data_IF_844039239223
#
_entry.id   IF_844039239223
#
_cell.length_a   1.000
_cell.length_b   1.000
_cell.length_c   1.000
_cell.angle_alpha   90.00
_cell.angle_beta   90.00
_cell.angle_gamma   90.00
#
_symmetry.space_group_name_H-M   'P 1'
#
loop_
_entity.id
_entity.type
_entity.pdbx_description
1 polymer ?
#
# COMPACT_ATOMS: atom_id res chain seq x y z
N UNK A 1 15.19 -7.69 -21.08
CA UNK A 1 14.54 -7.23 -20.37
C UNK A 1 14.09 -8.08 -19.54
N UNK A 2 13.87 -8.38 -18.49
CA UNK A 2 13.44 -9.69 -17.55
C UNK A 2 12.22 -9.05 -17.39
N UNK A 3 10.90 -9.24 -17.35
CA UNK A 3 9.89 -8.36 -16.70
C UNK A 3 9.42 -9.37 -15.08
N UNK A 4 9.84 -8.66 -14.04
CA UNK A 4 9.52 -9.87 -12.81
C UNK A 4 8.62 -8.69 -11.96
N UNK A 5 7.47 -9.73 -11.34
CA UNK A 5 6.62 -9.21 -10.43
C UNK A 5 6.83 -9.63 -9.42
N UNK A 6 5.93 -8.19 -8.89
CA UNK A 6 6.25 -7.91 -7.05
C UNK A 6 4.45 -7.82 -7.03
N UNK A 7 4.50 -8.78 -6.15
CA UNK A 7 3.08 -9.34 -5.59
C UNK A 7 2.84 -8.66 -4.15
N UNK A 8 1.98 -7.27 -3.79
CA UNK A 8 2.15 -7.21 -2.50
C UNK A 8 0.57 -7.45 -2.12
N UNK A 9 0.92 -7.51 -1.17
CA UNK A 9 -0.51 -8.15 -0.09
C UNK A 9 -0.82 -7.09 0.86
N UNK A 10 -1.83 -5.99 0.68
CA UNK A 10 -2.29 -5.38 1.86
C UNK A 10 -3.40 -5.93 2.84
N UNK A 11 -2.85 -6.36 3.93
CA UNK A 11 -4.04 -7.27 5.00
C UNK A 11 -4.79 -6.20 5.96
N UNK A 12 -4.14 -5.65 6.76
CA UNK A 12 -4.97 -5.30 7.85
C UNK A 12 -3.81 -3.88 8.14
N UNK A 13 -4.36 -3.05 9.28
CA UNK A 13 -3.64 -2.10 9.67
C UNK A 13 -4.70 -1.50 11.20
N UNK A 14 -3.85 -1.36 12.67
CA UNK A 14 -4.69 -0.94 13.31
C UNK A 14 -3.73 0.01 14.22
N UNK A 15 -4.28 0.73 15.52
CA UNK A 15 -3.77 1.26 16.02
C UNK A 15 -3.73 2.80 15.58
N UNK A 16 -4.36 3.27 14.25
CA UNK A 16 -4.14 4.14 13.46
C UNK A 16 -4.47 5.15 14.10
N UNK A 17 -3.93 6.23 14.61
CA UNK A 17 -4.45 7.36 15.06
C UNK A 17 -5.33 8.69 14.41
N UNK A 18 -6.28 8.51 14.58
CA UNK A 18 -7.25 9.54 14.24
C UNK A 18 -6.72 11.12 14.12
N UNK A 19 -7.40 11.98 13.34
CA UNK A 19 -7.52 12.95 13.66
C UNK A 19 -7.18 13.56 14.72
N UNK A 20 -6.80 14.25 15.29
CA UNK A 20 -6.74 14.47 16.98
C UNK A 20 -7.49 15.84 16.18
N UNK A 21 -8.78 15.62 16.94
CA UNK A 21 -9.78 16.48 17.05
C UNK A 21 -9.73 18.12 17.68
N UNK A 22 -9.09 18.85 16.88
CA UNK A 22 -8.01 20.61 17.46
C UNK A 22 -9.45 21.37 17.70
N UNK A 23 -10.38 21.67 16.85
CA UNK A 23 -11.19 22.13 16.79
C UNK A 23 -12.76 22.35 17.56
N UNK A 24 -12.26 23.35 18.40
CA UNK A 24 -14.36 23.29 19.05
C UNK A 24 -15.30 22.74 18.07
N UNK A 25 -15.31 23.05 17.30
CA UNK A 25 -16.33 22.92 16.01
C UNK A 25 -16.21 21.87 15.83
N UNK A 26 -15.17 20.94 15.37
CA UNK A 26 -15.31 19.35 15.04
C UNK A 26 -16.33 18.33 16.16
N UNK A 27 -16.14 18.87 17.30
CA UNK A 27 -17.19 18.32 18.21
C UNK A 27 -18.56 19.32 18.44
N UNK A 28 -18.97 20.75 18.12
CA UNK A 28 -20.16 21.25 18.16
C UNK A 28 -20.67 20.58 16.65
N UNK A 29 -20.51 20.52 15.58
CA UNK A 29 -21.47 19.96 14.12
C UNK A 29 -21.25 18.12 14.08
N UNK A 30 -21.31 17.10 14.57
CA UNK A 30 -21.09 16.30 14.86
C UNK A 30 -21.44 15.36 13.58
N UNK A 31 -22.11 15.88 12.35
CA UNK A 31 -22.57 15.61 11.02
C UNK A 31 -21.33 15.86 10.36
N UNK A 32 -20.31 16.97 10.49
CA UNK A 32 -19.32 16.68 9.79
C UNK A 32 -18.11 16.15 9.83
N UNK A 33 -18.71 15.41 11.04
CA UNK A 33 -17.21 14.10 11.45
C UNK A 33 -17.37 12.80 11.09
N UNK A 34 -18.76 12.72 9.63
CA UNK A 34 -18.50 11.53 8.91
C UNK A 34 -17.64 11.08 8.21
N UNK A 35 -16.10 10.20 9.24
CA UNK A 35 -15.48 9.96 8.14
C UNK A 35 -15.52 9.20 7.73
N UNK A 36 -15.24 8.97 6.25
CA UNK A 36 -15.10 7.39 5.39
C UNK A 36 -13.89 6.51 6.32
N UNK A 37 -13.83 5.16 5.93
CA UNK A 37 -12.62 4.46 6.26
C UNK A 37 -12.17 4.50 5.13
N UNK A 38 -10.40 4.31 5.94
CA UNK A 38 -9.12 4.87 5.66
C UNK A 38 -9.20 4.14 4.07
N UNK A 39 -8.37 4.61 3.05
CA UNK A 39 -7.65 3.39 1.94
C UNK A 39 -6.23 3.83 1.70
N UNK A 40 -5.26 3.19 1.23
CA UNK A 40 -3.89 2.84 1.10
C UNK A 40 -3.33 3.37 -0.32
N UNK A 41 -2.11 4.19 -0.23
CA UNK A 41 -1.89 4.28 -1.49
C UNK A 41 -0.40 3.96 -1.52
N UNK A 42 -0.21 2.54 -2.18
CA UNK A 42 0.92 1.80 -2.20
C UNK A 42 2.00 2.37 -3.51
N UNK A 43 3.16 2.67 -3.68
CA UNK A 43 3.89 2.95 -4.46
C UNK A 43 5.06 2.13 -4.53
N UNK A 44 5.55 1.58 -5.76
CA UNK A 44 7.13 0.99 -6.17
C UNK A 44 7.04 1.82 -7.30
N UNK A 45 8.38 2.39 -7.39
CA UNK A 45 8.94 2.89 -8.19
C UNK A 45 8.31 3.69 -8.90
N UNK A 46 7.94 3.65 -10.46
CA UNK A 46 6.73 5.36 -11.30
C UNK A 46 5.83 4.37 -11.08
N UNK A 47 5.35 3.25 -10.56
CA UNK A 47 3.94 2.59 -10.44
C UNK A 47 2.96 3.28 -9.07
N UNK A 48 2.00 3.36 -9.29
CA UNK A 48 1.09 3.48 -8.05
C UNK A 48 -0.32 2.62 -8.03
N UNK A 49 -0.92 2.30 -7.23
CA UNK A 49 -1.65 1.38 -6.61
C UNK A 49 -2.58 2.21 -5.50
N UNK A 50 -3.85 2.27 -5.41
CA UNK A 50 -4.73 2.52 -4.56
C UNK A 50 -5.36 1.28 -4.46
N UNK A 51 -5.55 0.90 -2.91
CA UNK A 51 -6.92 0.18 -1.99
C UNK A 51 -8.27 0.46 -2.29
N UNK A 52 -9.10 -0.33 -2.39
CA UNK A 52 -10.49 0.25 -1.72
C UNK A 52 -10.23 0.86 -0.42
N UNK A 53 -11.37 1.12 0.15
CA UNK A 53 -11.74 1.48 1.57
C UNK A 53 -11.69 0.35 2.25
N UNK A 54 -11.06 0.49 3.20
CA UNK A 54 -11.01 -0.30 4.39
C UNK A 54 -12.23 -0.65 5.00
N UNK A 55 -12.17 -1.78 5.64
CA UNK A 55 -13.43 -2.77 6.13
C UNK A 55 -12.92 -2.76 7.47
N UNK A 56 -13.79 -2.05 8.64
CA UNK A 56 -13.70 -1.66 10.17
C UNK A 56 -14.30 -2.42 10.76
N UNK A 57 -13.31 -3.51 10.92
CA UNK A 57 -13.58 -4.93 12.14
C UNK A 57 -13.17 -4.40 13.62
N UNK A 58 -14.09 -3.86 14.49
CA UNK A 58 -13.19 -3.51 15.63
C UNK A 58 -12.39 -2.07 15.42
N UNK A 59 -11.33 -2.39 15.96
CA UNK A 59 -10.39 -1.38 16.15
C UNK A 59 -8.98 -1.76 15.12
N UNK A 60 -9.59 -2.29 14.20
CA UNK A 60 -8.59 -2.63 12.95
C UNK A 60 -9.57 -2.59 11.76
N UNK A 61 -8.37 -2.01 10.56
CA UNK A 61 -9.02 -2.03 9.44
C UNK A 61 -8.49 -2.67 8.36
N UNK A 62 -9.43 -3.82 7.48
CA UNK A 62 -9.27 -4.80 6.77
C UNK A 62 -9.04 -4.40 5.33
N UNK A 63 -8.13 -4.70 4.64
CA UNK A 63 -8.27 -4.54 3.29
C UNK A 63 -8.07 -5.94 2.84
N UNK A 64 -6.91 -7.12 2.93
CA UNK A 64 -6.90 -8.41 2.09
C UNK A 64 -6.58 -8.19 0.79
N UNK A 65 -5.97 -6.89 0.09
CA UNK A 65 -6.64 -6.68 -1.04
C UNK A 65 -4.86 -6.80 -1.44
N UNK A 66 -5.03 -7.34 -2.68
CA UNK A 66 -3.81 -8.15 -3.47
C UNK A 66 -3.00 -6.86 -4.72
N UNK A 67 -1.87 -6.61 -5.29
CA UNK A 67 -1.79 -5.64 -6.27
C UNK A 67 -0.70 -6.32 -6.55
N UNK A 68 -0.43 -6.14 -8.19
CA UNK A 68 0.86 -6.19 -9.04
C UNK A 68 1.28 -5.36 -9.36
N UNK A 69 2.79 -5.33 -9.05
CA UNK A 69 3.80 -4.35 -9.56
C UNK A 69 4.92 -4.90 -10.60
N UNK A 70 4.95 -4.16 -11.75
CA UNK A 70 6.18 -4.70 -12.98
C UNK A 70 7.44 -4.19 -12.59
N UNK A 71 8.60 -4.89 -11.91
CA UNK A 71 9.37 -4.75 -11.07
C UNK A 71 10.77 -4.95 -12.75
N UNK A 72 10.92 -3.91 -13.61
CA UNK A 72 12.07 -3.50 -14.21
C UNK A 72 13.47 -3.82 -13.63
N UNK A 73 14.14 -4.67 -13.57
CA UNK A 73 15.06 -4.77 -12.66
C UNK A 73 16.46 -5.56 -13.65
N UNK A 74 17.48 -4.83 -13.91
CA UNK A 74 18.31 -5.40 -14.40
C UNK A 74 19.17 -6.77 -13.99
N UNK A 75 19.48 -7.77 -14.28
CA UNK A 75 19.81 -9.01 -14.46
C UNK A 75 21.35 -9.45 -13.09
N UNK A 76 21.69 -8.37 -13.27
CA UNK A 76 22.92 -8.19 -12.52
C UNK A 76 23.15 -7.21 -11.44
N UNK A 77 22.98 -7.62 -10.35
CA UNK A 77 23.51 -7.15 -8.77
C UNK A 77 23.30 -5.44 -8.29
N UNK A 78 22.91 -4.77 -8.81
CA UNK A 78 22.83 -3.77 -8.58
C UNK A 78 21.80 -2.97 -8.87
N UNK A 79 20.49 -3.01 -7.54
CA UNK A 79 20.17 -1.86 -7.76
C UNK A 79 20.25 -0.46 -7.53
N UNK A 80 20.65 0.16 -8.18
CA UNK A 80 21.62 1.49 -7.97
C UNK A 80 20.06 3.03 -7.80
N UNK A 81 18.75 2.29 -8.15
CA UNK A 81 17.66 3.40 -8.01
C UNK A 81 16.99 2.94 -6.60
N UNK A 82 17.23 4.06 -5.41
CA UNK A 82 16.68 4.24 -4.28
C UNK A 82 15.28 3.73 -4.41
N UNK A 83 14.67 4.19 -5.63
CA UNK A 83 13.30 4.09 -5.76
C UNK A 83 12.62 2.30 -5.90
N UNK A 84 13.14 2.25 -6.47
CA UNK A 84 13.62 0.59 -6.81
C UNK A 84 13.26 -0.32 -5.66
N UNK A 85 14.08 0.11 -4.53
CA UNK A 85 14.46 -0.83 -3.06
C UNK A 85 13.64 -0.70 -2.17
N UNK A 86 12.37 -0.12 -2.38
CA UNK A 86 11.25 0.41 -1.11
C UNK A 86 10.14 0.27 -2.03
N UNK A 87 8.93 0.26 -1.30
CA UNK A 87 7.63 0.17 -1.34
C UNK A 87 7.23 1.06 -0.15
N UNK A 88 6.33 1.84 -0.59
CA UNK A 88 5.67 2.76 0.60
C UNK A 88 4.47 2.89 0.15
N UNK A 89 3.84 2.81 1.52
CA UNK A 89 2.32 2.45 2.05
C UNK A 89 1.78 4.12 2.30
N UNK A 90 1.23 4.96 2.02
CA UNK A 90 0.60 6.24 2.15
C UNK A 90 -0.98 5.94 2.38
N UNK A 91 -1.36 6.07 4.03
CA UNK A 91 -2.41 5.95 4.66
C UNK A 91 -3.43 7.11 4.55
N UNK A 92 -4.22 7.09 4.26
CA UNK A 92 -5.11 8.05 4.04
C UNK A 92 -6.50 8.01 4.12
N UNK A 93 -7.29 9.15 4.90
CA UNK A 93 -8.67 9.34 5.78
C UNK A 93 -9.27 9.98 4.94
N UNK A 94 -10.23 9.57 4.05
CA UNK A 94 -11.50 10.83 3.52
C UNK A 94 -12.24 11.41 4.52
N UNK A 95 -12.75 12.52 4.24
CA UNK A 95 -13.90 12.59 4.59
C UNK A 95 -14.89 13.80 4.02
N UNK A 96 -16.22 13.70 3.83
CA UNK A 96 -16.93 13.92 3.04
C UNK A 96 -17.19 15.25 2.53
N UNK A 97 -16.74 16.18 3.92
CA UNK A 97 -16.85 17.76 4.32
C UNK A 97 -15.55 18.41 4.40
N UNK A 98 -14.43 17.46 4.16
CA UNK A 98 -13.23 18.23 4.52
C UNK A 98 -11.75 17.35 3.93
N UNK A 99 -10.76 18.38 4.11
CA UNK A 99 -9.74 17.66 2.88
C UNK A 99 -9.90 16.57 3.45
N UNK A 100 -8.84 15.48 2.94
CA UNK A 100 -8.38 14.37 2.98
C UNK A 100 -7.17 14.71 3.91
N UNK A 101 -7.06 13.33 4.98
CA UNK A 101 -6.27 13.55 6.13
C UNK A 101 -5.51 12.40 5.78
N UNK A 102 -4.21 13.01 5.77
CA UNK A 102 -2.93 11.72 5.36
C UNK A 102 -2.44 11.45 7.12
N UNK A 103 -2.77 9.64 7.43
CA UNK A 103 -2.74 9.47 8.93
C UNK A 103 -1.25 8.96 9.16
N UNK A 104 0.05 8.52 7.48
CA UNK A 104 0.92 8.20 8.01
C UNK A 104 1.24 7.21 6.84
N UNK A 105 2.69 7.28 6.62
CA UNK A 105 3.08 6.23 5.77
C UNK A 105 4.40 5.06 6.20
N UNK A 106 3.88 4.21 5.48
CA UNK A 106 5.10 2.82 6.17
C UNK A 106 5.71 2.83 5.00
N UNK A 107 7.19 2.74 5.16
CA UNK A 107 8.05 2.11 4.33
C UNK A 107 8.88 1.16 4.45
N UNK A 108 8.84 -0.09 3.12
CA UNK A 108 9.23 -1.37 3.05
C UNK A 108 10.24 -1.21 2.61
N UNK A 109 11.77 -1.70 2.98
CA UNK A 109 12.62 -2.22 1.85
C UNK A 109 12.37 -3.81 1.35
N UNK A 110 12.33 -3.35 0.33
CA UNK A 110 12.33 -4.93 -0.08
C UNK A 110 13.31 -5.40 -1.37
N UNK A 111 14.28 -4.47 -1.22
CA UNK A 111 15.61 -5.12 -1.82
C UNK A 111 16.46 -6.66 -1.36
N UNK A 112 16.22 -7.23 0.19
CA UNK A 112 16.65 -8.56 -0.01
C UNK A 112 15.46 -9.44 -0.10
N UNK A 113 14.15 -9.11 -0.69
CA UNK A 113 13.09 -10.20 -0.98
C UNK A 113 13.55 -10.36 -2.40
N UNK A 114 14.01 -8.69 -3.48
CA UNK A 114 14.45 -9.18 -4.44
C UNK A 114 15.61 -9.89 -4.92
N UNK A 115 16.55 -10.20 -3.94
CA UNK A 115 17.82 -10.15 -4.29
C UNK A 115 17.59 -11.81 -3.72
N UNK A 116 17.34 -12.24 -3.03
CA UNK A 116 16.77 -13.60 -2.54
C UNK A 116 15.79 -14.17 -3.85
N UNK A 117 14.37 -13.78 -4.37
CA UNK A 117 13.83 -14.09 -5.54
C UNK A 117 14.76 -13.88 -6.63
N UNK A 118 15.91 -13.23 -6.65
CA UNK A 118 16.84 -13.41 -8.41
C UNK A 118 17.46 -14.93 -7.91
N UNK A 119 17.87 -15.19 -6.99
CA UNK A 119 18.64 -16.29 -6.95
C UNK A 119 17.71 -17.74 -6.93
N UNK A 120 16.68 -16.97 -6.09
CA UNK A 120 15.68 -18.77 -6.13
C UNK A 120 14.53 -18.82 -7.02
N UNK A 121 14.51 -17.43 -8.03
CA UNK A 121 12.96 -17.48 -8.69
C UNK A 121 11.96 -17.11 -8.07
N UNK A 122 11.65 -17.20 -7.19
CA UNK A 122 10.41 -16.68 -6.17
C UNK A 122 11.02 -16.57 -5.01
N UNK A 123 10.31 -15.47 -3.95
CA UNK A 123 10.36 -15.58 -2.57
C UNK A 123 9.02 -15.10 -2.13
N UNK A 124 8.66 -16.01 -0.97
CA UNK A 124 7.45 -15.26 -0.44
C UNK A 124 7.73 -14.90 1.18
N UNK A 125 7.91 -13.32 1.33
CA UNK A 125 7.71 -12.67 2.80
C UNK A 125 6.01 -12.32 2.79
N UNK A 126 5.76 -13.74 3.89
CA UNK A 126 4.66 -13.11 4.75
C UNK A 126 4.18 -12.25 5.15
N UNK A 127 3.33 -11.82 5.70
CA UNK A 127 2.12 -10.86 6.53
C UNK A 127 3.62 -10.46 8.13
N UNK A 128 4.22 -9.22 7.29
CA UNK A 128 4.89 -8.24 8.72
C UNK A 128 4.41 -7.45 8.66
N UNK A 129 4.30 -6.87 10.46
CA UNK A 129 4.14 -5.44 10.73
C UNK A 129 5.13 -4.00 10.49
N UNK A 130 4.74 -3.08 9.56
CA UNK A 130 5.13 -2.12 9.67
C UNK A 130 4.86 -1.04 10.51
N UNK A 131 5.19 -0.12 10.63
CA UNK A 131 5.05 1.04 11.81
C UNK A 131 5.00 2.28 10.46
N UNK A 132 3.16 2.35 10.83
CA UNK A 132 3.28 4.09 9.88
C UNK A 132 3.53 5.01 10.61
N UNK A 133 4.14 6.06 10.12
CA UNK A 133 4.42 7.37 10.57
C UNK A 133 4.08 8.90 9.78
N UNK A 134 3.74 9.19 10.67
CA UNK A 134 3.56 10.82 10.52
C UNK A 134 4.81 11.85 9.43
N UNK A 135 4.69 12.68 8.75
CA UNK A 135 5.70 13.48 8.19
C UNK A 135 6.59 14.56 9.15
N UNK A 136 5.78 14.25 10.51
CA UNK A 136 6.65 14.84 11.95
C UNK A 136 7.41 13.93 12.09
N UNK A 137 7.52 12.53 11.87
CA UNK A 137 8.13 11.27 11.99
C UNK A 137 7.33 10.51 13.43
N UNK A 138 6.45 11.02 13.95
CA UNK A 138 5.61 10.72 15.16
C UNK A 138 4.94 9.65 14.66
N UNK A 139 4.47 8.18 15.97
CA UNK A 139 4.01 6.94 15.37
C UNK A 139 2.45 7.37 15.35
N UNK A 140 1.59 6.59 14.21
CA UNK A 140 -0.15 6.91 13.95
C UNK A 140 0.18 5.53 13.53
N UNK A 141 0.37 4.39 13.76
CA UNK A 141 0.16 2.88 13.87
C UNK A 141 0.84 1.74 13.46
N UNK A 142 0.16 0.82 12.42
CA UNK A 142 0.87 -0.32 12.47
C UNK A 142 -0.22 -0.98 10.92
N UNK A 143 0.63 -1.14 10.00
CA UNK A 143 0.24 -2.00 8.81
C UNK A 143 0.77 -3.52 8.33
N UNK A 144 -0.19 -3.96 8.13
CA UNK A 144 0.63 -5.53 8.13
C UNK A 144 0.61 -5.86 6.12
N UNK A 145 1.66 -6.21 6.24
CA UNK A 145 1.79 -6.59 4.57
C UNK A 145 2.85 -7.39 4.07
N UNK A 146 2.26 -8.38 3.40
CA UNK A 146 2.97 -9.36 2.44
C UNK A 146 3.83 -9.15 1.45
N UNK A 147 4.68 -9.48 0.88
CA UNK A 147 5.44 -9.12 -0.14
C UNK A 147 5.97 -10.48 -0.81
N UNK A 148 5.70 -10.77 -2.01
CA UNK A 148 6.13 -11.85 -2.99
C UNK A 148 6.93 -11.23 -4.03
N UNK A 149 7.89 -12.03 -4.64
CA UNK A 149 8.52 -11.67 -5.59
C UNK A 149 8.76 -12.60 -6.41
N UNK A 150 8.40 -12.67 -7.74
CA UNK A 150 8.73 -14.05 -8.48
C UNK A 150 9.88 -13.18 -9.79
N UNK A 151 10.53 -13.79 -10.19
CA UNK A 151 11.82 -13.85 -11.31
C UNK A 151 10.91 -14.27 -12.50
N UNK A 152 10.72 -13.21 -13.72
CA UNK A 152 9.93 -13.10 -14.50
C UNK A 152 11.37 -14.26 -15.28
N UNK A 153 10.82 -14.90 -16.02
CA UNK A 153 11.55 -15.64 -17.31
C UNK A 153 11.60 -15.31 -18.48
N UNK A 154 12.70 -14.86 -19.95
CA UNK A 154 12.27 -13.87 -21.22
C UNK A 154 11.42 -15.94 -21.76
N UNK A 155 10.60 -15.26 -21.95
CA UNK A 155 9.67 -15.79 -23.02
C UNK A 155 8.12 -16.31 -22.38
N UNK A 156 7.85 -15.53 -21.59
CA UNK A 156 5.92 -15.94 -21.53
C UNK A 156 5.62 -14.33 -21.61
N UNK A 157 5.35 -14.38 -22.90
CA UNK A 157 4.21 -13.45 -23.35
C UNK A 157 2.89 -13.77 -22.69
N UNK A 158 2.44 -12.73 -21.10
CA UNK A 158 1.76 -13.49 -19.83
C UNK A 158 0.68 -11.92 -20.56
N UNK A 159 -0.44 -12.80 -21.24
CA UNK A 159 -1.85 -12.07 -21.44
C UNK A 159 -2.16 -10.85 -20.74
N UNK A 160 -1.79 -9.62 -21.27
CA UNK A 160 -2.34 -8.32 -21.14
C UNK A 160 -3.61 -7.96 -20.67
N UNK A 161 -4.02 -8.92 -19.94
CA UNK A 161 -5.28 -8.10 -19.15
C UNK A 161 -4.94 -7.02 -18.78
N UNK A 162 -5.48 -5.64 -19.55
CA UNK A 162 -5.26 -4.01 -19.30
C UNK A 162 -5.88 -4.41 -17.80
N UNK A 163 -5.06 -3.84 -16.72
CA UNK A 163 -5.71 -3.55 -15.52
C UNK A 163 -5.89 -2.29 -15.95
N UNK A 164 -7.28 -2.20 -16.11
CA UNK A 164 -8.11 -0.52 -16.40
C UNK A 164 -8.00 -0.09 -14.45
N UNK A 165 -7.30 1.08 -14.96
CA UNK A 165 -7.43 1.25 -13.41
C UNK A 165 -8.67 1.73 -12.62
N UNK A 166 -9.01 1.63 -11.79
CA UNK A 166 -10.30 1.84 -11.06
C UNK A 166 -10.26 3.52 -11.10
N UNK A 167 -11.08 4.42 -11.42
CA UNK A 167 -11.06 5.60 -11.29
C UNK A 167 -11.56 5.89 -9.76
N UNK A 168 -10.61 6.69 -9.19
CA UNK A 168 -10.63 7.60 -7.88
C UNK A 168 -12.25 7.19 -7.40
N UNK A 169 -12.84 7.85 -7.82
CA UNK A 169 -14.55 7.60 -8.21
C UNK A 169 -15.17 6.39 -7.81
N UNK A 170 -14.72 5.41 -8.55
CA UNK A 170 -14.96 4.04 -8.35
C UNK A 170 -15.04 2.99 -6.89
N UNK A 171 -14.30 3.46 -6.03
CA UNK A 171 -13.92 2.61 -4.67
C UNK A 171 -15.00 2.09 -3.45
N UNK A 172 -15.74 2.76 -3.99
CA UNK A 172 -17.20 2.89 -2.49
C UNK A 172 -17.32 1.44 -2.19
N UNK A 173 -17.63 0.23 -3.79
CA UNK A 173 -17.92 -1.06 -3.35
C UNK A 173 -16.60 -1.70 -4.04
N UNK A 174 -15.56 -2.34 -3.68
CA UNK A 174 -14.83 -3.82 -4.44
C UNK A 174 -15.06 -4.69 -3.51
N UNK A 175 -16.21 -5.11 -4.26
CA UNK A 175 -16.64 -6.68 -4.15
C UNK A 175 -15.83 -7.78 -3.37
N UNK A 176 -15.92 -8.12 -3.13
CA UNK A 176 -15.22 -9.72 -2.50
C UNK A 176 -15.07 -10.46 -3.15
#
# INVERSE_FOLDING_TARGET
MALHLLEVVLVEAGELKERDCWCGIDCLLPFLNKSKAPYAKIHYGTQHHFSCFARGIGKKEVWNEKFRFEAELEDKHEIKDDMKNKLVLSIIHRHQFLPDFHVGEATIYIKDVILRGMEKGKVVHGPHKYRVVRPDKSYSGEISVAVTFIKGTEGQEGDSGGMEQPNFYNKETCDS
#
